data_IF_064595533284
#
_entry.id   IF_064595533284
#
_cell.length_a   1.000
_cell.length_b   1.000
_cell.length_c   1.000
_cell.angle_alpha   90.00
_cell.angle_beta   90.00
_cell.angle_gamma   90.00
#
_symmetry.space_group_name_H-M   'P 1'
#
loop_
_entity.id
_entity.type
_entity.pdbx_description
1 polymer ?
#
# COMPACT_ATOMS: atom_id res chain seq x y z
N UNK A 1 22.45 -34.97 41.63
CA UNK A 1 24.52 -34.13 42.31
C UNK A 1 24.63 -32.90 41.97
N UNK A 2 24.19 -32.11 43.01
CA UNK A 2 24.41 -30.62 41.77
C UNK A 2 25.94 -30.27 42.51
N UNK A 3 26.63 -29.17 41.56
CA UNK A 3 27.85 -29.14 41.99
C UNK A 3 27.67 -27.31 41.71
N UNK A 4 27.88 -26.64 43.08
CA UNK A 4 27.84 -25.25 43.16
C UNK A 4 29.10 -24.88 43.03
N UNK A 5 29.24 -24.16 42.06
CA UNK A 5 30.46 -23.25 41.70
C UNK A 5 30.25 -21.61 41.82
N UNK A 6 31.37 -21.26 42.94
CA UNK A 6 30.65 -19.79 43.12
C UNK A 6 30.46 -18.62 42.14
N UNK A 7 29.35 -18.24 42.36
CA UNK A 7 29.27 -16.82 41.73
C UNK A 7 30.24 -15.52 41.27
N UNK A 8 31.20 -15.51 42.41
CA UNK A 8 31.97 -14.76 42.17
C UNK A 8 33.46 -14.83 40.93
N UNK A 9 33.76 -16.26 40.30
CA UNK A 9 34.74 -16.27 39.13
C UNK A 9 33.95 -16.02 37.67
N UNK A 10 32.53 -16.25 37.78
CA UNK A 10 31.88 -15.84 36.31
C UNK A 10 31.79 -14.43 36.03
N UNK A 11 31.81 -13.65 37.22
CA UNK A 11 31.92 -12.08 37.00
C UNK A 11 33.34 -11.43 36.80
N UNK A 12 34.41 -12.26 37.04
CA UNK A 12 35.60 -11.87 36.99
C UNK A 12 36.20 -12.05 35.03
N UNK A 13 35.80 -12.90 34.99
CA UNK A 13 36.06 -13.54 33.64
C UNK A 13 35.17 -12.33 32.25
N UNK A 14 33.56 -12.23 33.08
CA UNK A 14 33.17 -11.42 31.72
C UNK A 14 33.66 -10.37 31.78
N UNK A 15 33.85 -9.21 33.10
CA UNK A 15 34.40 -8.04 33.11
C UNK A 15 35.89 -8.29 32.23
N UNK A 16 36.61 -9.02 32.02
CA UNK A 16 37.98 -8.96 31.87
C UNK A 16 37.69 -8.76 29.81
N UNK A 17 36.27 -9.56 29.70
CA UNK A 17 36.31 -9.51 28.26
C UNK A 17 35.35 -8.24 27.93
N UNK A 18 35.36 -7.93 28.29
CA UNK A 18 34.47 -6.01 28.19
C UNK A 18 35.55 -5.02 28.23
N UNK A 19 36.44 -4.93 29.24
CA UNK A 19 37.59 -4.12 29.29
C UNK A 19 38.63 -3.93 28.08
N UNK A 20 38.78 -5.33 27.82
CA UNK A 20 39.04 -5.36 26.32
C UNK A 20 38.57 -5.13 24.94
N UNK A 21 37.51 -4.64 24.89
CA UNK A 21 36.78 -4.38 23.72
C UNK A 21 36.66 -2.58 24.42
N UNK A 22 36.85 -1.83 24.82
CA UNK A 22 36.87 -0.52 25.77
C UNK A 22 37.49 0.04 24.35
N UNK A 23 38.86 -0.72 24.24
CA UNK A 23 39.57 0.06 23.03
C UNK A 23 39.61 0.48 21.39
N UNK A 24 38.62 -0.71 21.40
CA UNK A 24 37.63 -0.76 19.80
C UNK A 24 36.54 0.29 19.84
N UNK A 25 36.20 0.35 20.72
CA UNK A 25 34.71 1.21 21.06
C UNK A 25 35.04 2.66 20.90
N UNK A 26 36.30 3.02 21.52
CA UNK A 26 36.84 4.83 21.31
C UNK A 26 36.12 5.44 20.10
N UNK A 27 36.68 4.75 18.90
CA UNK A 27 36.67 5.36 17.63
C UNK A 27 35.35 5.34 16.98
N UNK A 28 34.18 4.70 17.60
CA UNK A 28 32.61 4.13 17.54
C UNK A 28 32.01 5.39 18.18
N UNK A 29 32.25 6.00 19.08
CA UNK A 29 31.43 6.70 19.79
C UNK A 29 31.53 8.12 19.39
N UNK A 30 32.95 8.64 18.75
CA UNK A 30 32.91 10.09 18.09
C UNK A 30 32.21 10.10 16.66
N UNK A 31 31.29 9.45 16.02
CA UNK A 31 30.53 9.42 14.94
C UNK A 31 29.05 9.73 15.44
N UNK A 32 28.73 9.52 17.01
CA UNK A 32 27.64 9.94 17.25
C UNK A 32 27.03 11.40 17.73
N UNK A 33 25.57 11.68 17.01
CA UNK A 33 25.65 12.85 17.40
C UNK A 33 25.13 13.50 19.08
N UNK A 34 24.87 12.50 19.52
CA UNK A 34 25.13 13.09 21.25
C UNK A 34 26.41 12.85 21.23
N UNK A 35 27.62 13.00 21.11
CA UNK A 35 28.60 13.31 21.70
C UNK A 35 28.98 14.72 21.86
N UNK A 36 28.70 15.81 21.04
CA UNK A 36 28.30 17.20 21.16
C UNK A 36 27.70 17.72 22.55
N UNK A 37 26.59 17.15 23.25
CA UNK A 37 25.95 17.35 24.01
C UNK A 37 26.58 16.55 25.59
N UNK A 38 27.31 15.94 25.73
CA UNK A 38 27.42 15.43 26.27
C UNK A 38 28.83 16.08 27.10
N UNK A 39 29.60 16.58 25.80
CA UNK A 39 30.77 17.60 26.46
C UNK A 39 30.76 19.12 27.47
N UNK A 40 28.93 19.73 26.96
CA UNK A 40 28.53 20.68 27.29
C UNK A 40 28.47 20.82 28.68
N UNK A 41 28.11 18.92 29.38
CA UNK A 41 27.17 19.14 30.37
C UNK A 41 28.54 18.73 31.89
N UNK A 42 29.94 18.15 31.40
CA UNK A 42 30.41 18.03 32.50
C UNK A 42 32.03 18.39 31.94
N UNK A 43 32.18 19.67 32.11
CA UNK A 43 33.41 20.78 32.06
C UNK A 43 34.82 20.05 32.89
N UNK A 44 34.19 19.03 34.04
CA UNK A 44 35.36 19.15 35.11
C UNK A 44 36.03 18.11 35.63
N UNK A 45 36.27 17.09 33.97
CA UNK A 45 37.12 15.57 34.17
C UNK A 45 38.06 15.40 33.84
N UNK A 46 38.47 17.27 33.17
CA UNK A 46 39.43 16.72 32.35
C UNK A 46 40.99 17.50 32.80
N UNK A 47 40.95 18.12 34.22
CA UNK A 47 41.77 18.25 34.88
C UNK A 47 42.42 17.98 36.35
N UNK A 48 42.93 16.70 36.41
CA UNK A 48 43.76 16.57 37.82
C UNK A 48 44.79 15.40 37.65
N UNK A 49 45.78 15.49 37.98
CA UNK A 49 46.62 14.13 37.82
C UNK A 49 46.56 13.28 38.31
N UNK A 50 47.30 12.47 37.60
CA UNK A 50 46.43 10.97 37.89
C UNK A 50 46.50 9.83 39.51
N UNK A 51 45.75 9.98 39.85
CA UNK A 51 45.50 8.72 40.67
C UNK A 51 45.27 7.75 40.67
N UNK A 52 45.85 6.26 41.18
CA UNK A 52 46.23 5.05 40.66
C UNK A 52 44.62 4.16 40.07
N UNK A 53 44.88 3.07 39.21
CA UNK A 53 43.48 2.66 38.79
C UNK A 53 42.86 2.00 39.83
N UNK A 54 43.07 1.58 40.75
CA UNK A 54 42.33 1.17 41.82
C UNK A 54 41.66 1.86 42.86
N UNK A 55 41.97 3.11 42.73
CA UNK A 55 41.09 3.73 43.59
C UNK A 55 39.83 4.78 42.24
N UNK A 56 39.74 5.28 41.22
CA UNK A 56 38.94 5.58 40.33
C UNK A 56 37.79 4.60 40.26
N UNK A 57 38.19 3.09 40.27
CA UNK A 57 37.49 2.32 40.30
C UNK A 57 36.39 2.08 40.90
N UNK A 58 36.56 2.00 42.47
CA UNK A 58 36.04 1.92 43.21
C UNK A 58 34.49 3.48 43.53
N UNK A 59 35.15 4.51 43.05
CA UNK A 59 34.15 5.78 43.04
C UNK A 59 33.35 5.56 41.76
N UNK A 60 33.67 5.49 40.74
CA UNK A 60 33.02 5.30 39.45
C UNK A 60 31.67 3.92 39.48
N UNK A 61 31.80 2.52 40.28
CA UNK A 61 31.11 1.76 40.35
C UNK A 61 29.94 2.32 40.60
N UNK A 62 29.41 3.06 41.85
CA UNK A 62 28.14 2.72 42.15
C UNK A 62 27.25 4.36 41.09
N UNK A 63 27.95 5.07 40.46
CA UNK A 63 27.39 6.37 39.54
C UNK A 63 27.08 5.33 38.52
N UNK A 64 28.35 4.31 37.62
CA UNK A 64 27.77 3.88 36.40
C UNK A 64 26.79 2.76 36.61
N UNK A 65 26.41 2.03 37.80
CA UNK A 65 25.53 0.93 38.33
C UNK A 65 23.78 2.13 38.57
N UNK A 66 24.06 3.33 39.15
CA UNK A 66 23.27 4.09 39.00
C UNK A 66 22.69 4.70 37.05
N UNK A 67 23.74 4.42 36.28
CA UNK A 67 23.36 5.28 35.52
C UNK A 67 23.17 4.25 34.22
N UNK A 68 23.27 3.24 34.58
CA UNK A 68 22.70 2.00 33.62
C UNK A 68 21.28 1.24 34.50
N UNK A 69 20.86 1.87 35.65
CA UNK A 69 19.51 1.73 36.11
C UNK A 69 18.45 2.46 35.55
N UNK A 70 19.46 3.88 35.31
CA UNK A 70 18.52 4.69 34.80
C UNK A 70 18.26 4.59 33.31
N UNK A 71 19.37 4.16 32.91
CA UNK A 71 18.84 3.67 31.02
C UNK A 71 18.46 2.52 30.93
N UNK A 72 18.06 1.38 32.06
CA UNK A 72 17.29 0.29 32.05
C UNK A 72 16.02 0.88 32.51
N UNK A 73 15.53 1.74 32.67
CA UNK A 73 14.07 2.61 32.29
C UNK A 73 13.73 2.01 31.01
N UNK A 74 13.81 0.68 30.18
CA UNK A 74 13.46 0.34 29.23
C UNK A 74 12.01 0.94 29.30
N UNK A 75 11.64 1.71 28.54
CA UNK A 75 10.50 2.45 27.85
C UNK A 75 9.46 1.26 27.91
N UNK A 76 9.08 0.61 29.16
CA UNK A 76 7.51 0.04 28.12
C UNK A 76 6.46 0.71 27.59
N UNK A 77 6.80 0.96 26.37
CA UNK A 77 5.58 1.45 25.78
C UNK A 77 4.37 0.63 25.75
N UNK A 78 3.58 1.37 26.76
CA UNK A 78 2.54 0.51 26.92
C UNK A 78 1.95 0.09 25.52
N UNK A 79 1.47 -1.28 25.76
CA UNK A 79 1.10 -1.88 24.67
C UNK A 79 -0.19 -1.08 24.78
N UNK A 80 -1.12 -0.19 23.53
CA UNK A 80 -1.70 0.64 23.35
C UNK A 80 -3.16 -0.17 23.52
N UNK A 81 -4.24 0.54 24.08
CA UNK A 81 -5.44 0.19 23.65
C UNK A 81 -5.93 -0.68 22.12
N UNK A 82 -6.42 -1.35 22.06
CA UNK A 82 -7.18 -1.69 20.32
C UNK A 82 -7.95 -0.46 20.18
N UNK A 83 -7.88 0.07 19.14
CA UNK A 83 -9.21 1.34 18.63
C UNK A 83 -9.57 1.32 16.79
N UNK A 84 -10.58 1.49 16.62
CA UNK A 84 -11.05 1.18 15.57
C UNK A 84 -11.97 2.42 14.88
N UNK A 85 -11.63 3.14 13.92
CA UNK A 85 -11.84 3.96 13.10
C UNK A 85 -12.44 4.11 12.27
N UNK A 86 -13.52 4.50 11.66
CA UNK A 86 -14.45 4.00 10.43
C UNK A 86 -15.29 4.91 9.99
N UNK A 87 -15.74 4.85 8.52
CA UNK A 87 -16.65 6.05 8.08
C UNK A 87 -16.41 5.81 6.64
N UNK A 88 -17.45 6.89 5.66
CA UNK A 88 -17.25 6.85 4.12
C UNK A 88 -16.45 7.62 3.77
N UNK A 89 -15.50 7.77 2.73
CA UNK A 89 -14.73 8.79 1.99
C UNK A 89 -14.40 7.93 0.88
N UNK A 90 -14.68 8.71 -0.39
CA UNK A 90 -14.07 8.31 -1.63
C UNK A 90 -14.80 7.31 -2.32
N UNK A 91 -16.17 8.06 -2.43
CA UNK A 91 -17.68 7.11 -2.45
C UNK A 91 -17.72 5.65 -1.99
N UNK A 92 -16.57 5.60 -0.81
CA UNK A 92 -16.82 4.17 -0.34
C UNK A 92 -16.35 4.26 1.57
N UNK A 93 -16.40 2.88 2.01
CA UNK A 93 -16.12 2.85 3.45
C UNK A 93 -14.62 2.76 3.69
N UNK A 94 -14.17 2.99 4.63
CA UNK A 94 -12.75 2.71 5.35
C UNK A 94 -13.14 2.04 6.96
N UNK A 95 -12.11 1.31 6.99
CA UNK A 95 -12.29 0.24 8.62
C UNK A 95 -10.71 0.40 8.72
N UNK A 96 -10.08 1.07 9.95
CA UNK A 96 -8.86 0.88 10.48
C UNK A 96 -8.93 0.46 11.89
N UNK A 97 -8.27 -0.69 12.03
CA UNK A 97 -7.98 -1.14 13.29
C UNK A 97 -7.00 -0.86 13.75
N UNK A 98 -6.26 -0.89 14.95
CA UNK A 98 -5.02 -0.99 15.83
C UNK A 98 -4.93 -0.34 16.65
N UNK A 99 -3.79 -0.40 17.41
CA UNK A 99 -3.26 -0.97 19.01
C UNK A 99 -2.23 0.45 18.74
N UNK A 100 -2.78 1.44 19.74
CA UNK A 100 -2.57 3.27 20.02
C UNK A 100 -2.57 3.10 21.24
N UNK A 101 -1.86 4.12 21.89
CA UNK A 101 -1.93 4.87 23.40
C UNK A 101 -3.16 5.86 22.92
N UNK A 102 -3.22 6.51 21.90
CA UNK A 102 -3.79 7.66 21.90
C UNK A 102 -4.76 7.43 20.20
N UNK A 103 -5.56 8.08 20.44
CA UNK A 103 -7.04 8.43 19.01
C UNK A 103 -5.82 9.08 18.11
N UNK A 104 -6.16 8.30 16.32
CA UNK A 104 -5.09 8.51 15.45
C UNK A 104 -6.50 8.94 14.78
N UNK A 105 -7.68 9.18 14.83
CA UNK A 105 -9.07 9.02 13.64
C UNK A 105 -8.64 10.38 13.28
N UNK A 106 -8.33 11.55 13.90
CA UNK A 106 -8.24 12.64 12.81
C UNK A 106 -6.73 12.61 11.70
N UNK A 107 -5.98 11.91 12.21
CA UNK A 107 -4.41 11.79 11.44
C UNK A 107 -5.21 10.77 10.37
N UNK A 108 -5.76 9.63 10.36
CA UNK A 108 -6.58 8.56 9.01
C UNK A 108 -6.83 9.95 8.51
N UNK A 109 -8.07 10.87 8.92
CA UNK A 109 -9.02 11.37 8.19
C UNK A 109 -8.26 12.22 7.43
N UNK A 110 -6.91 13.14 7.77
CA UNK A 110 -6.02 13.72 7.32
C UNK A 110 -5.33 13.45 6.23
N UNK A 111 -4.71 11.94 6.20
CA UNK A 111 -4.15 11.65 5.11
C UNK A 111 -4.87 11.22 4.12
N UNK A 112 -6.09 10.63 4.39
CA UNK A 112 -6.84 10.29 3.14
C UNK A 112 -7.48 11.45 2.46
N UNK A 113 -7.33 12.78 3.19
CA UNK A 113 -8.09 14.03 2.43
C UNK A 113 -6.85 14.39 1.59
N UNK A 114 -5.86 14.28 2.20
CA UNK A 114 -4.61 14.64 1.51
C UNK A 114 -4.57 13.68 0.37
N UNK A 115 -4.29 12.60 0.37
CA UNK A 115 -4.20 11.49 -0.51
C UNK A 115 -5.01 12.16 -1.90
N UNK A 116 -6.64 12.38 -1.42
CA UNK A 116 -8.03 13.05 -2.57
C UNK A 116 -7.33 13.67 -2.86
N UNK A 117 -7.07 15.11 -2.76
CA UNK A 117 -6.68 16.54 -3.29
C UNK A 117 -5.56 16.12 -4.09
N UNK A 118 -4.51 14.90 -3.67
CA UNK A 118 -3.89 14.71 -4.91
C UNK A 118 -4.29 13.81 -6.04
N UNK A 119 -4.65 12.88 -5.76
CA UNK A 119 -5.29 11.60 -6.99
C UNK A 119 -6.33 11.62 -7.28
N UNK A 120 -7.57 12.64 -6.69
CA UNK A 120 -8.82 11.99 -7.02
C UNK A 120 -9.28 12.53 -8.77
N UNK A 121 -9.78 11.78 -9.77
CA UNK A 121 -9.67 12.45 -10.96
C UNK A 121 -11.38 12.68 -10.70
N UNK A 122 -11.85 12.40 -9.94
CA UNK A 122 -13.60 13.20 -9.20
C UNK A 122 -13.30 14.21 -8.75
N UNK A 123 -12.77 14.39 -8.04
CA UNK A 123 -12.36 15.96 -7.17
C UNK A 123 -11.97 16.88 -8.53
N UNK A 124 -12.89 17.99 -8.88
CA UNK A 124 -12.03 19.37 -9.54
C UNK A 124 -10.64 19.98 -9.16
N UNK A 125 -10.90 19.65 -7.88
CA UNK A 125 -9.81 20.73 -7.29
C UNK A 125 -8.48 20.05 -6.96
N UNK A 126 -8.20 18.58 -7.16
CA UNK A 126 -7.15 17.76 -6.97
C UNK A 126 -6.00 18.39 -7.96
N UNK A 127 -4.92 18.00 -7.63
CA UNK A 127 -3.85 17.92 -8.41
C UNK A 127 -4.11 17.63 -9.45
N UNK A 128 -4.54 15.84 -9.70
CA UNK A 128 -4.23 14.93 -11.11
C UNK A 128 -5.65 15.62 -11.49
N UNK A 129 -6.51 16.28 -11.14
CA UNK A 129 -7.34 16.99 -12.06
C UNK A 129 -7.14 18.15 -13.13
N UNK A 130 -6.20 18.73 -12.05
CA UNK A 130 -5.59 20.38 -12.93
C UNK A 130 -5.04 20.06 -14.01
N UNK A 131 -3.98 18.55 -13.39
CA UNK A 131 -3.01 18.08 -14.51
C UNK A 131 -3.25 17.49 -15.60
N UNK A 132 -4.56 16.92 -15.32
CA UNK A 132 -5.73 16.27 -16.66
C UNK A 132 -5.78 17.25 -17.82
N UNK A 133 -6.69 18.85 -16.90
CA UNK A 133 -6.85 20.08 -17.67
C UNK A 133 -6.32 20.93 -18.28
N UNK A 134 -4.45 20.68 -18.24
CA UNK A 134 -3.17 21.35 -18.37
C UNK A 134 -3.59 22.72 -17.96
N UNK A 135 -3.93 22.68 -16.39
CA UNK A 135 -3.51 24.07 -15.79
C UNK A 135 -2.38 23.87 -14.63
N UNK A 136 -2.08 22.69 -14.92
CA UNK A 136 -0.51 22.86 -14.41
C UNK A 136 0.24 21.34 -14.83
N UNK A 137 1.21 21.01 -14.82
CA UNK A 137 2.24 20.51 -15.13
C UNK A 137 2.95 19.48 -13.85
N UNK A 138 2.88 20.25 -13.10
CA UNK A 138 3.27 19.95 -11.36
C UNK A 138 3.72 19.12 -10.86
N UNK A 139 3.75 17.98 -10.36
CA UNK A 139 3.39 16.94 -9.70
C UNK A 139 3.61 17.13 -8.01
N UNK A 140 3.08 16.17 -7.13
CA UNK A 140 4.00 16.29 -5.80
C UNK A 140 4.52 14.63 -5.23
N UNK A 141 4.97 14.13 -4.35
CA UNK A 141 5.65 12.95 -4.47
C UNK A 141 4.48 11.86 -4.35
N UNK A 142 3.12 12.45 -4.14
CA UNK A 142 2.00 11.29 -3.99
C UNK A 142 1.89 10.59 -5.65
N UNK A 143 1.71 11.33 -6.36
CA UNK A 143 1.89 11.30 -7.93
C UNK A 143 3.08 10.65 -8.24
N UNK A 144 4.04 11.01 -7.65
CA UNK A 144 5.13 10.44 -8.15
C UNK A 144 5.43 8.84 -7.80
N UNK A 145 4.87 8.88 -6.78
CA UNK A 145 4.97 7.85 -6.23
C UNK A 145 3.83 6.45 -6.69
N UNK A 146 2.39 7.04 -7.54
CA UNK A 146 1.54 6.26 -7.90
C UNK A 146 2.08 5.83 -9.50
N UNK A 147 2.56 7.04 -9.84
CA UNK A 147 3.19 7.01 -11.39
C UNK A 147 4.67 6.03 -11.61
N UNK A 148 5.55 5.87 -10.83
CA UNK A 148 6.26 4.78 -10.62
C UNK A 148 5.77 3.11 -10.25
N UNK A 149 4.44 3.19 -9.44
CA UNK A 149 4.31 1.37 -9.33
C UNK A 149 2.99 1.95 -10.61
N UNK A 150 2.60 2.42 -11.56
CA UNK A 150 1.97 2.77 -12.49
C UNK A 150 2.68 2.36 -13.39
N UNK A 151 3.68 2.73 -13.63
CA UNK A 151 4.75 2.07 -14.90
C UNK A 151 5.34 0.62 -14.56
N UNK A 152 5.73 0.51 -13.25
CA UNK A 152 6.13 -0.98 -13.72
C UNK A 152 4.92 -2.09 -13.65
N UNK A 153 4.04 -2.02 -12.88
CA UNK A 153 3.34 -2.76 -13.20
C UNK A 153 2.29 -2.83 -14.96
N UNK A 154 2.48 -2.30 -15.38
CA UNK A 154 2.04 -1.49 -16.35
C UNK A 154 3.27 -2.32 -17.62
N UNK A 155 4.51 -2.31 -17.02
CA UNK A 155 5.49 -2.95 -18.17
C UNK A 155 5.80 -4.10 -17.98
N UNK A 156 5.38 -4.89 -16.65
CA UNK A 156 5.23 -6.04 -16.35
C UNK A 156 3.79 -6.63 -16.45
N UNK A 157 3.04 -5.99 -16.92
CA UNK A 157 1.74 -6.81 -17.29
C UNK A 157 1.38 -6.63 -19.04
N UNK A 158 2.52 -6.00 -19.42
CA UNK A 158 2.54 -5.66 -21.11
C UNK A 158 1.45 -4.90 -21.22
N UNK A 159 1.35 -3.90 -20.52
CA UNK A 159 0.32 -3.09 -20.65
C UNK A 159 -1.18 -3.36 -20.43
N UNK A 160 -1.12 -4.38 -19.34
CA UNK A 160 -2.29 -4.45 -18.91
C UNK A 160 -3.30 -3.79 -18.10
N UNK A 161 -2.17 -2.94 -17.47
CA UNK A 161 -2.88 -1.81 -16.47
C UNK A 161 -2.40 -0.53 -17.20
N UNK A 162 -2.73 0.07 -17.13
CA UNK A 162 -2.58 2.04 -17.45
C UNK A 162 -3.81 2.48 -17.66
N UNK A 163 -2.97 3.48 -16.16
CA UNK A 163 -4.00 4.63 -15.89
C UNK A 163 -4.39 5.50 -16.44
N UNK A 164 -3.86 5.54 -17.59
CA UNK A 164 -4.31 6.72 -19.36
C UNK A 164 -5.25 6.10 -19.85
N UNK A 165 -6.13 4.73 -19.21
CA UNK A 165 -7.40 4.69 -20.04
C UNK A 165 -8.50 5.47 -20.16
N UNK A 166 -8.56 6.51 -19.15
CA UNK A 166 -9.11 7.32 -18.65
C UNK A 166 -10.43 7.75 -19.89
N UNK A 167 -9.66 8.19 -21.26
CA UNK A 167 -10.93 8.88 -22.16
C UNK A 167 -11.22 7.41 -22.75
N UNK A 168 -10.72 6.10 -23.09
CA UNK A 168 -11.65 4.89 -23.53
C UNK A 168 -12.64 4.95 -22.41
N UNK A 169 -12.28 4.77 -21.04
CA UNK A 169 -13.48 4.67 -20.15
C UNK A 169 -14.49 5.17 -19.96
N UNK A 170 -14.59 6.47 -20.64
CA UNK A 170 -15.49 7.86 -20.70
C UNK A 170 -16.43 7.61 -21.90
N UNK A 171 -15.79 6.74 -23.06
CA UNK A 171 -16.38 6.52 -24.13
C UNK A 171 -17.45 5.31 -23.98
N UNK A 172 -17.23 4.22 -22.93
CA UNK A 172 -17.90 2.81 -22.56
C UNK A 172 -18.67 3.56 -21.27
N UNK A 173 -18.82 4.57 -20.59
CA UNK A 173 -19.81 5.01 -19.60
C UNK A 173 -19.11 4.78 -18.42
N UNK A 174 -17.58 4.25 -18.07
CA UNK A 174 -17.39 4.03 -16.74
C UNK A 174 -16.34 5.05 -16.28
N UNK A 175 -15.83 5.71 -16.66
CA UNK A 175 -15.10 7.00 -16.71
C UNK A 175 -15.45 7.65 -15.62
N UNK A 176 -14.92 9.18 -15.39
CA UNK A 176 -15.12 10.34 -14.68
C UNK A 176 -16.36 11.60 -15.07
N UNK A 177 -16.17 11.64 -16.54
CA UNK A 177 -17.42 11.91 -17.39
C UNK A 177 -18.69 11.57 -17.20
N UNK A 178 -19.46 12.69 -16.60
CA UNK A 178 -21.10 12.31 -16.38
C UNK A 178 -21.71 12.41 -17.27
N UNK A 179 -21.64 13.22 -18.34
CA UNK A 179 -22.12 13.21 -19.61
C UNK A 179 -22.35 11.52 -20.42
N UNK A 180 -21.13 11.13 -20.44
CA UNK A 180 -21.07 9.98 -20.74
C UNK A 180 -21.43 8.84 -19.92
N UNK A 181 -21.32 9.14 -18.62
CA UNK A 181 -22.14 7.89 -17.61
C UNK A 181 -23.41 8.06 -17.94
N UNK A 182 -24.10 9.32 -17.66
CA UNK A 182 -25.62 9.36 -17.91
C UNK A 182 -25.88 8.94 -19.12
N UNK A 183 -25.55 9.03 -20.38
CA UNK A 183 -25.36 7.98 -21.87
C UNK A 183 -26.18 6.92 -21.50
N UNK A 184 -24.86 6.37 -20.51
CA UNK A 184 -24.94 4.50 -20.84
C UNK A 184 -26.01 4.05 -19.46
N UNK A 185 -26.15 4.87 -18.71
CA UNK A 185 -27.07 4.37 -17.89
C UNK A 185 -28.87 4.48 -18.20
N UNK A 186 -29.00 5.34 -19.43
CA UNK A 186 -30.32 5.90 -19.85
C UNK A 186 -31.10 4.70 -20.38
N UNK A 187 -32.10 4.12 -19.87
CA UNK A 187 -32.59 2.88 -20.49
C UNK A 187 -33.40 2.47 -21.96
N UNK A 188 -33.16 4.02 -22.43
CA UNK A 188 -33.35 4.32 -23.98
C UNK A 188 -31.93 3.70 -24.65
N UNK A 189 -30.85 4.31 -23.73
CA UNK A 189 -29.54 4.07 -24.80
C UNK A 189 -28.95 2.36 -24.59
N UNK A 190 -29.58 1.63 -24.01
CA UNK A 190 -29.27 0.25 -24.11
C UNK A 190 -29.48 -0.33 -25.30
N UNK A 191 -30.39 -0.01 -25.80
CA UNK A 191 -30.86 -0.71 -26.80
C UNK A 191 -29.85 -0.10 -28.09
N UNK A 192 -29.40 1.27 -28.36
CA UNK A 192 -28.83 1.65 -28.82
C UNK A 192 -27.07 2.13 -28.67
N UNK A 193 -26.90 1.51 -27.87
CA UNK A 193 -25.33 2.12 -27.29
C UNK A 193 -24.02 1.32 -28.09
N UNK A 194 -23.74 2.07 -28.82
CA UNK A 194 -22.64 2.14 -29.35
C UNK A 194 -21.15 3.00 -29.72
N UNK A 195 -20.35 2.27 -29.37
CA UNK A 195 -19.16 3.73 -29.80
C UNK A 195 -18.62 2.96 -31.05
N UNK A 196 -18.43 4.46 -31.78
CA UNK A 196 -17.96 4.11 -33.06
C UNK A 196 -16.22 4.20 -32.82
N UNK A 197 -16.15 3.63 -33.74
CA UNK A 197 -14.51 2.67 -33.95
C UNK A 197 -13.82 4.19 -34.05
N UNK A 198 -13.70 5.08 -35.08
CA UNK A 198 -13.32 6.46 -34.88
C UNK A 198 -13.06 7.18 -33.86
N UNK A 199 -13.63 6.68 -32.53
CA UNK A 199 -13.77 7.23 -31.42
C UNK A 199 -12.75 6.43 -30.15
N UNK A 200 -12.66 5.22 -30.89
CA UNK A 200 -11.81 4.67 -29.90
C UNK A 200 -10.32 4.59 -30.57
N UNK A 201 -10.13 4.75 -32.11
CA UNK A 201 -9.01 4.94 -32.56
C UNK A 201 -8.69 6.11 -31.88
N UNK A 202 -9.21 7.14 -31.97
CA UNK A 202 -8.65 8.79 -31.71
C UNK A 202 -8.14 8.40 -30.26
N UNK A 203 -9.17 8.16 -29.41
CA UNK A 203 -8.80 8.13 -27.84
C UNK A 203 -7.66 7.12 -27.60
N UNK A 204 -7.25 5.80 -28.27
CA UNK A 204 -6.26 5.19 -28.64
C UNK A 204 -4.91 5.63 -28.90
N UNK A 205 -4.86 7.13 -29.65
CA UNK A 205 -4.02 8.00 -30.21
C UNK A 205 -3.37 8.77 -28.80
N UNK A 206 -4.10 9.02 -27.92
CA UNK A 206 -3.46 9.40 -26.13
C UNK A 206 -3.43 9.12 -25.40
N UNK A 207 -3.77 7.60 -25.45
CA UNK A 207 -3.47 6.85 -24.71
C UNK A 207 -2.25 6.38 -24.46
N UNK A 208 -1.15 5.56 -23.20
CA UNK A 208 -0.38 4.83 -23.25
C UNK A 208 0.90 5.73 -22.10
N UNK A 209 0.32 5.05 -20.89
CA UNK A 209 1.48 5.19 -19.44
C UNK A 209 2.90 4.97 -20.02
N UNK A 210 3.83 4.60 -21.11
CA UNK A 210 4.83 4.31 -21.22
C UNK A 210 5.67 5.18 -21.97
N UNK A 211 4.96 6.22 -22.46
CA UNK A 211 5.11 7.19 -23.21
C UNK A 211 5.30 8.67 -22.13
N UNK A 212 4.75 8.31 -20.70
CA UNK A 212 4.70 9.02 -20.04
C UNK A 212 5.49 9.43 -18.64
N UNK A 213 6.10 10.81 -18.36
CA UNK A 213 7.33 10.16 -17.48
C UNK A 213 7.38 11.55 -15.94
N UNK A 214 7.86 11.61 -15.21
CA UNK A 214 7.88 12.99 -14.86
C UNK A 214 9.24 12.89 -14.48
N UNK A 215 9.92 14.52 -14.86
CA UNK A 215 11.19 14.62 -14.66
C UNK A 215 10.97 16.31 -14.23
N UNK A 216 11.90 16.60 -13.15
CA UNK A 216 11.98 17.39 -12.25
C UNK A 216 10.83 17.93 -11.37
N UNK A 217 9.91 17.05 -11.08
CA UNK A 217 8.79 17.48 -10.39
C UNK A 217 7.71 17.92 -11.17
N UNK A 218 7.94 17.48 -12.87
CA UNK A 218 6.49 17.71 -13.89
C UNK A 218 6.59 16.86 -14.99
N UNK A 219 5.33 16.73 -15.01
CA UNK A 219 4.76 15.21 -15.57
C UNK A 219 4.67 15.73 -17.19
N UNK A 220 5.33 14.92 -17.90
CA UNK A 220 5.92 14.17 -19.39
C UNK A 220 4.73 13.73 -19.57
N UNK A 221 3.67 14.26 -20.63
CA UNK A 221 2.50 13.34 -21.76
C UNK A 221 2.55 13.36 -22.49
N UNK A 222 2.67 12.12 -23.24
CA UNK A 222 2.44 11.09 -24.63
C UNK A 222 2.21 12.27 -25.36
N UNK A 223 0.75 13.09 -25.07
CA UNK A 223 0.18 14.04 -25.72
C UNK A 223 -0.83 14.83 -25.28
N UNK A 224 -0.71 16.23 -25.14
CA UNK A 224 -1.23 17.16 -24.20
C UNK A 224 -2.59 16.70 -23.86
N UNK A 225 -3.56 16.12 -24.69
CA UNK A 225 -4.63 15.68 -24.15
C UNK A 225 -4.56 14.53 -23.38
N UNK A 226 -3.52 13.49 -23.08
CA UNK A 226 -3.25 12.37 -22.46
C UNK A 226 -4.03 12.90 -20.79
N UNK A 227 -4.80 11.98 -20.27
CA UNK A 227 -5.31 11.70 -19.04
C UNK A 227 -5.30 10.73 -18.05
N UNK A 228 -5.21 11.01 -17.00
CA UNK A 228 -4.88 9.80 -15.81
C UNK A 228 -5.97 10.08 -14.78
N UNK A 229 -6.19 8.27 -14.73
CA UNK A 229 -7.33 8.06 -13.54
C UNK A 229 -6.33 7.04 -12.63
N UNK A 230 -5.77 7.32 -11.45
CA UNK A 230 -4.97 6.50 -10.74
C UNK A 230 -6.37 6.01 -9.89
N UNK A 231 -7.40 5.53 -10.35
CA UNK A 231 -8.99 5.09 -8.90
C UNK A 231 -8.15 2.98 -9.28
N UNK A 232 -7.63 2.83 -9.97
CA UNK A 232 -7.19 1.47 -9.91
C UNK A 232 -5.64 0.95 -9.38
N UNK A 233 -5.20 2.28 -8.35
CA UNK A 233 -3.97 2.29 -7.33
C UNK A 233 -4.51 3.00 -6.12
N UNK A 234 -5.22 3.90 -6.32
CA UNK A 234 -5.16 5.01 -5.11
C UNK A 234 -6.13 4.19 -3.69
N UNK A 235 -6.65 3.53 -4.19
CA UNK A 235 -7.15 2.69 -2.68
C UNK A 235 -6.28 2.30 -1.75
N UNK A 236 -5.77 1.38 -2.76
CA UNK A 236 -4.49 0.37 -2.17
C UNK A 236 -3.25 1.64 -1.52
N UNK A 237 -3.21 2.87 -2.13
CA UNK A 237 -2.08 3.43 -1.98
C UNK A 237 -2.60 4.24 -1.03
N UNK A 238 -3.94 4.79 -0.70
CA UNK A 238 -4.16 5.43 0.57
C UNK A 238 -3.87 4.57 1.79
N UNK A 239 -4.78 3.01 1.13
CA UNK A 239 -4.36 2.28 2.81
C UNK A 239 -2.36 2.25 3.36
N UNK A 240 -1.78 2.14 1.99
CA UNK A 240 -0.17 2.26 2.67
C UNK A 240 -0.32 3.56 3.11
N UNK A 241 -0.49 4.86 2.58
CA UNK A 241 -0.76 6.24 3.35
C UNK A 241 -1.01 5.94 4.49
N UNK A 242 -1.69 5.91 4.85
CA UNK A 242 -2.50 5.26 6.56
C UNK A 242 -1.53 4.54 7.47
N UNK A 243 -0.99 3.56 6.65
CA UNK A 243 -0.10 2.20 7.34
C UNK A 243 1.05 2.97 7.55
N UNK A 244 1.89 4.22 6.68
CA UNK A 244 3.28 4.51 6.49
C UNK A 244 2.54 5.95 7.96
N UNK A 245 1.73 6.29 8.23
CA UNK A 245 1.16 7.38 9.30
C UNK A 245 1.13 6.52 10.85
N UNK A 246 0.79 5.93 10.21
CA UNK A 246 0.13 4.25 11.91
C UNK A 246 1.94 4.34 12.24
N UNK A 247 3.05 3.56 11.05
CA UNK A 247 4.66 3.28 11.87
C UNK A 247 5.14 4.92 11.89
N UNK A 248 4.75 5.80 11.99
CA UNK A 248 5.67 6.98 12.14
C UNK A 248 5.01 7.40 13.39
N UNK A 249 3.66 7.08 13.75
CA UNK A 249 2.97 7.24 15.61
C UNK A 249 3.59 6.24 16.14
N UNK A 250 4.78 5.20 15.58
CA UNK A 250 4.84 4.21 16.89
C UNK A 250 3.90 2.69 17.03
N UNK A 251 2.89 2.71 15.95
CA UNK A 251 1.68 1.77 15.91
C UNK A 251 2.16 0.47 15.19
N UNK A 252 2.54 -0.23 15.57
CA UNK A 252 2.79 -1.57 15.05
C UNK A 252 2.27 -2.50 14.60
N UNK A 253 0.95 -2.35 15.39
CA UNK A 253 -0.19 -3.82 15.26
C UNK A 253 -1.45 -2.82 14.68
N UNK A 254 -1.61 -3.10 13.00
CA UNK A 254 -2.83 -2.27 12.47
C UNK A 254 -3.47 -2.91 11.63
N UNK A 255 -4.81 -2.77 10.49
CA UNK A 255 -5.39 -3.37 9.71
C UNK A 255 -5.43 -2.33 9.22
N UNK A 256 -5.68 -1.38 7.78
CA UNK A 256 -6.03 -0.30 7.35
C UNK A 256 -6.81 -0.94 6.04
N UNK A 257 -8.19 -1.10 6.26
CA UNK A 257 -9.08 -1.29 4.73
C UNK A 257 -9.05 -0.17 4.21
N UNK A 258 -9.58 0.26 2.89
CA UNK A 258 -10.16 1.30 2.41
C UNK A 258 -11.28 0.52 0.37
N UNK A 259 -12.80 0.27 1.51
CA UNK A 259 -13.63 -0.13 0.15
C UNK A 259 -12.86 -1.46 -0.62
N UNK A 260 -12.42 -2.33 0.29
CA UNK A 260 -12.45 -3.79 0.35
C UNK A 260 -10.51 -3.64 -0.18
N UNK A 261 -9.29 -2.80 -0.62
CA UNK A 261 -8.26 -2.98 -0.20
C UNK A 261 -8.13 -2.60 1.27
N UNK A 262 -6.65 -3.34 1.71
CA UNK A 262 -6.29 -3.58 2.83
C UNK A 262 -4.56 -3.19 2.75
N UNK A 263 -4.14 -2.59 3.76
CA UNK A 263 -2.78 -3.00 4.43
C UNK A 263 -2.52 -3.35 5.84
N UNK A 264 -1.75 -4.17 5.84
CA UNK A 264 -1.25 -4.85 7.16
C UNK A 264 -0.46 -4.93 7.64
N UNK A 265 -0.11 -4.81 9.20
CA UNK A 265 1.08 -4.87 10.36
C UNK A 265 0.93 -5.53 11.56
N UNK A 266 1.76 -6.21 12.03
CA UNK A 266 1.80 -6.67 13.02
C UNK A 266 0.95 -8.25 12.95
N UNK A 267 0.56 -8.25 14.71
CA UNK A 267 -1.01 -9.03 14.91
C UNK A 267 -2.12 -8.58 15.40
N UNK A 268 -2.87 -9.24 14.69
CA UNK A 268 -4.51 -8.86 15.17
C UNK A 268 -4.61 -8.50 16.71
N UNK A 269 -5.63 -8.75 17.33
CA UNK A 269 -6.17 -8.42 19.12
C UNK A 269 -5.99 -9.88 19.47
N UNK A 270 -5.56 -11.20 19.12
CA UNK A 270 -5.50 -11.90 19.65
C UNK A 270 -4.19 -12.52 19.64
N UNK A 271 -3.31 -11.52 18.51
CA UNK A 271 -1.84 -11.86 18.85
C UNK A 271 -1.09 -12.93 17.58
N UNK A 272 -2.28 -13.41 16.61
CA UNK A 272 -2.22 -13.93 15.42
C UNK A 272 -1.95 -13.52 14.32
N UNK A 273 -1.86 -14.04 13.13
CA UNK A 273 -1.98 -13.01 11.72
C UNK A 273 -3.13 -12.40 12.20
N UNK A 274 -3.74 -11.44 10.93
CA UNK A 274 -4.64 -10.66 10.31
C UNK A 274 -5.79 -12.16 9.35
N UNK A 275 -6.79 -12.04 9.89
CA UNK A 275 -7.51 -13.10 8.77
C UNK A 275 -8.82 -12.49 7.82
N UNK A 276 -8.69 -12.35 6.70
CA UNK A 276 -9.00 -11.50 5.81
C UNK A 276 -9.90 -12.51 4.62
N UNK A 277 -10.93 -12.37 5.11
CA UNK A 277 -12.25 -13.13 4.43
C UNK A 277 -12.29 -12.55 2.47
N UNK A 278 -12.13 -13.19 1.71
CA UNK A 278 -12.44 -13.82 0.30
C UNK A 278 -13.51 -13.68 0.07
N UNK A 279 -14.56 -12.40 -0.43
CA UNK A 279 -15.91 -12.90 -0.59
C UNK A 279 -15.98 -13.37 -2.02
N UNK A 280 -17.18 -14.59 -2.08
CA UNK A 280 -17.54 -14.99 -3.73
C UNK A 280 -18.36 -14.16 -4.53
N UNK A 281 -17.50 -14.08 -5.68
CA UNK A 281 -18.04 -12.80 -6.72
C UNK A 281 -19.72 -13.35 -7.05
N UNK A 282 -20.37 -12.41 -6.30
CA UNK A 282 -22.27 -12.92 -6.55
C UNK A 282 -22.53 -11.73 -7.50
N UNK A 283 -23.36 -11.81 -8.37
CA UNK A 283 -23.98 -10.94 -9.42
C UNK A 283 -24.98 -9.68 -8.26
N UNK A 284 -25.07 -9.58 -7.34
CA UNK A 284 -25.89 -8.81 -6.35
C UNK A 284 -25.70 -7.59 -6.62
N UNK A 285 -26.06 -6.41 -7.06
CA UNK A 285 -26.06 -5.02 -6.49
C UNK A 285 -25.44 -4.78 -5.04
N UNK A 286 -26.11 -5.20 -3.95
CA UNK A 286 -25.79 -5.22 -2.89
C UNK A 286 -24.67 -6.38 -2.61
N UNK A 287 -23.95 -5.76 -1.78
CA UNK A 287 -22.70 -6.60 -1.08
C UNK A 287 -23.40 -7.85 -0.56
N UNK A 288 -23.00 -8.96 -0.65
CA UNK A 288 -22.99 -9.87 -0.60
C UNK A 288 -22.25 -10.41 0.18
N UNK A 289 -21.86 -10.55 1.45
CA UNK A 289 -20.20 -10.95 2.15
C UNK A 289 -20.49 -12.90 2.11
N UNK A 290 -20.81 -13.85 1.25
CA UNK A 290 -20.55 -14.76 1.74
C UNK A 290 -18.69 -15.10 1.44
N UNK A 291 -18.43 -15.69 2.44
CA UNK A 291 -16.79 -16.24 2.45
C UNK A 291 -16.71 -17.68 1.30
N UNK A 292 -16.02 -17.22 0.41
CA UNK A 292 -15.50 -17.97 -0.44
C UNK A 292 -14.06 -18.48 0.02
N UNK A 293 -13.32 -18.07 0.83
CA UNK A 293 -12.15 -18.46 2.00
C UNK A 293 -11.65 -17.39 2.52
N UNK A 294 -10.94 -17.49 3.59
CA UNK A 294 -10.19 -16.95 4.48
C UNK A 294 -8.91 -17.15 4.72
N UNK A 295 -7.74 -16.17 4.73
CA UNK A 295 -6.74 -16.29 4.54
C UNK A 295 -5.91 -15.73 5.86
N UNK A 296 -5.15 -15.81 5.86
CA UNK A 296 -4.21 -15.59 7.40
C UNK A 296 -2.63 -15.06 6.99
N UNK A 297 -3.23 -13.70 6.85
CA UNK A 297 -1.46 -12.35 6.56
C UNK A 297 -1.20 -11.62 7.72
N UNK A 298 -0.04 -10.80 7.58
CA UNK A 298 0.51 -10.13 7.80
C UNK A 298 1.94 -9.26 6.99
N UNK A 299 1.85 -7.90 7.51
CA UNK A 299 3.09 -7.13 7.26
C UNK A 299 3.12 -7.20 5.07
N UNK A 300 1.70 -7.04 5.15
CA UNK A 300 1.44 -7.40 3.11
C UNK A 300 0.42 -6.57 2.69
N UNK A 301 -0.02 -5.94 1.80
CA UNK A 301 -1.54 -5.48 1.13
C UNK A 301 -2.13 -6.70 0.55
N UNK A 302 -3.43 -5.99 0.20
CA UNK A 302 -4.25 -6.97 -0.36
C UNK A 302 -5.52 -6.42 -0.78
N UNK A 303 -5.80 -6.68 -2.25
CA UNK A 303 -6.46 -6.08 -3.07
C UNK A 303 -7.53 -6.77 -3.47
N UNK A 304 -8.75 -7.00 -3.93
CA UNK A 304 -9.56 -7.38 -4.63
C UNK A 304 -10.45 -6.88 -6.11
N UNK A 305 -10.19 -7.02 -7.45
CA UNK A 305 -11.35 -6.57 -8.41
C UNK A 305 -11.89 -7.36 -9.01
N UNK A 306 -13.29 -7.01 -9.59
CA UNK A 306 -14.29 -7.93 -10.04
C UNK A 306 -14.48 -7.22 -11.18
N UNK A 307 -15.53 -7.26 -12.14
CA UNK A 307 -16.10 -6.98 -12.97
C UNK A 307 -17.58 -7.30 -12.88
N UNK A 308 -18.28 -8.12 -11.77
CA UNK A 308 -19.47 -8.43 -11.64
C UNK A 308 -20.26 -7.36 -11.19
N UNK A 309 -19.82 -6.53 -10.96
CA UNK A 309 -20.88 -5.56 -9.96
C UNK A 309 -21.14 -4.30 -10.57
N UNK A 310 -20.18 -4.16 -11.91
CA UNK A 310 -20.09 -2.42 -12.37
C UNK A 310 -19.89 -2.64 -13.50
N UNK A 311 -21.57 -3.28 -14.52
CA UNK A 311 -21.24 -3.76 -15.96
C UNK A 311 -22.44 -2.66 -17.01
N UNK A 312 -22.50 -2.74 -18.08
CA UNK A 312 -23.57 -2.56 -18.84
C UNK A 312 -24.49 -3.91 -19.61
N UNK A 313 -25.53 -3.76 -19.72
CA UNK A 313 -26.11 -4.78 -20.26
C UNK A 313 -26.25 -4.36 -22.00
N UNK A 314 -25.61 -4.93 -22.87
CA UNK A 314 -25.83 -4.11 -24.13
C UNK A 314 -26.41 -5.28 -25.56
N UNK A 315 -27.22 -4.34 -26.04
CA UNK A 315 -27.59 -5.13 -27.65
C UNK A 315 -26.62 -5.78 -28.45
N UNK A 316 -25.61 -5.01 -28.70
CA UNK A 316 -24.76 -4.95 -29.67
C UNK A 316 -23.52 -6.10 -29.02
N UNK A 317 -22.85 -5.31 -27.74
CA UNK A 317 -21.60 -6.07 -27.10
C UNK A 317 -22.32 -7.28 -25.98
N UNK A 318 -23.10 -7.24 -25.76
CA UNK A 318 -23.65 -8.32 -24.73
C UNK A 318 -23.46 -7.08 -23.41
N UNK A 319 -22.91 -8.35 -22.37
CA UNK A 319 -22.40 -7.46 -20.78
C UNK A 319 -20.88 -7.35 -20.82
N UNK A 320 -21.06 -5.73 -20.82
CA UNK A 320 -19.43 -5.20 -20.61
C UNK A 320 -19.50 -4.76 -19.14
N UNK A 321 -17.98 -5.04 -18.68
CA UNK A 321 -17.89 -4.61 -17.62
C UNK A 321 -16.82 -3.31 -17.51
N UNK A 322 -16.07 -3.06 -16.79
CA UNK A 322 -15.58 -1.75 -16.62
C UNK A 322 -14.09 -1.54 -16.99
N UNK A 323 -13.67 -2.72 -17.04
CA UNK A 323 -12.30 -2.75 -17.47
C UNK A 323 -12.57 -3.23 -19.00
N UNK A 324 -11.54 -1.92 -19.34
CA UNK A 324 -10.85 -2.10 -20.72
C UNK A 324 -10.07 -1.99 -20.98
N UNK A 325 -9.28 -2.85 -22.33
CA UNK A 325 -8.15 -3.43 -22.68
C UNK A 325 -7.57 -1.77 -23.25
N UNK A 326 -6.74 -1.65 -22.89
CA UNK A 326 -5.84 -0.55 -23.18
C UNK A 326 -5.00 -0.39 -24.72
N UNK A 327 -5.01 -1.82 -25.44
CA UNK A 327 -4.44 -1.67 -26.33
C UNK A 327 -5.53 -2.37 -27.95
N UNK A 328 -6.88 -2.39 -26.96
CA UNK A 328 -8.09 -2.23 -28.25
C UNK A 328 -8.72 -1.51 -27.54
N UNK A 329 -8.75 -0.53 -26.92
CA UNK A 329 -9.63 0.21 -26.47
C UNK A 329 -11.27 -0.47 -26.27
N UNK A 330 -11.62 -1.47 -26.13
CA UNK A 330 -12.63 -2.11 -25.90
C UNK A 330 -12.50 -2.61 -24.68
N UNK A 331 -13.76 -3.19 -24.09
CA UNK A 331 -14.31 -3.62 -22.49
C UNK A 331 -13.18 -4.87 -23.06
N UNK A 332 -12.88 -5.35 -21.92
CA UNK A 332 -12.17 -6.66 -21.83
C UNK A 332 -13.17 -7.86 -21.42
N UNK A 333 -13.26 -8.93 -22.31
CA UNK A 333 -13.25 -9.96 -22.25
C UNK A 333 -12.76 -11.22 -22.13
N UNK A 334 -12.67 -11.57 -21.14
CA UNK A 334 -11.72 -12.45 -20.08
C UNK A 334 -12.55 -13.46 -19.08
N UNK A 335 -12.06 -14.37 -19.02
CA UNK A 335 -12.43 -15.92 -18.36
C UNK A 335 -12.31 -15.27 -16.84
N UNK A 336 -11.58 -13.94 -16.86
CA UNK A 336 -11.00 -14.06 -14.98
C UNK A 336 -12.69 -12.89 -15.15
N UNK A 337 -12.71 -13.50 -13.69
CA UNK A 337 -14.35 -12.70 -13.15
C UNK A 337 -13.64 -11.91 -11.53
N UNK A 338 -12.84 -12.37 -11.05
CA UNK A 338 -12.92 -11.67 -9.94
C UNK A 338 -10.77 -12.21 -9.68
N UNK A 339 -10.01 -11.19 -9.30
CA UNK A 339 -8.62 -11.72 -8.59
C UNK A 339 -8.31 -10.82 -7.08
N UNK A 340 -8.33 -11.76 -6.38
CA UNK A 340 -7.64 -11.48 -5.10
C UNK A 340 -5.99 -11.48 -5.22
N UNK A 341 -5.28 -10.51 -5.40
CA UNK A 341 -3.84 -10.24 -4.96
C UNK A 341 -3.32 -9.81 -3.62
N UNK A 342 -2.27 -10.41 -3.16
CA UNK A 342 -1.27 -10.48 -1.91
C UNK A 342 -0.15 -9.68 -2.59
N UNK A 343 0.32 -8.49 -2.13
CA UNK A 343 2.06 -7.73 -2.81
C UNK A 343 2.44 -6.94 -1.17
N UNK A 344 3.85 -7.08 -1.24
CA UNK A 344 4.14 -6.01 0.31
C UNK A 344 3.69 -4.89 0.35
N UNK A 345 3.18 -3.75 -0.78
CA UNK A 345 2.05 -2.96 -0.60
C UNK A 345 0.61 -2.50 -1.21
N UNK A 346 0.08 -2.53 -0.24
CA UNK A 346 -1.81 -2.45 -0.85
C UNK A 346 -1.90 -1.95 -2.17
N UNK A 347 -1.28 -0.68 -2.45
CA UNK A 347 -0.83 -0.15 -3.81
C UNK A 347 -0.34 -0.89 -5.03
N UNK A 348 0.48 -1.98 -4.87
CA UNK A 348 1.05 -2.76 -5.51
C UNK A 348 -0.22 -3.71 -6.25
N UNK A 349 -0.64 -4.65 -4.90
CA UNK A 349 -1.91 -5.20 -4.83
C UNK A 349 -3.16 -4.66 -6.24
N UNK A 350 -3.48 -3.36 -5.62
CA UNK A 350 -4.58 -3.05 -6.47
C UNK A 350 -4.63 -2.95 -7.67
N UNK A 351 -2.83 -2.28 -7.84
CA UNK A 351 -2.58 -1.76 -9.72
C UNK A 351 -2.46 -3.80 -10.15
N UNK A 352 -2.31 -4.81 -9.25
CA UNK A 352 -1.57 -6.30 -10.00
C UNK A 352 -3.36 -6.84 -9.97
N UNK A 353 -4.24 -6.06 -9.18
CA UNK A 353 -5.67 -7.05 -9.27
C UNK A 353 -6.33 -6.27 -10.73
N UNK A 354 -6.21 -5.51 -11.02
CA UNK A 354 -6.93 -4.58 -11.99
C UNK A 354 -5.56 -5.31 -13.27
N UNK A 355 -4.85 -5.27 -13.56
CA UNK A 355 -4.12 -6.14 -14.27
C UNK A 355 -4.73 -7.62 -14.72
N UNK A 356 -4.81 -8.53 -13.67
CA UNK A 356 -5.08 -9.82 -13.93
C UNK A 356 -6.95 -9.35 -14.84
N UNK A 357 -7.37 -8.60 -14.16
CA UNK A 357 -8.92 -8.49 -14.52
C UNK A 357 -8.97 -7.78 -15.84
N UNK A 358 -7.75 -7.26 -16.64
CA UNK A 358 -8.03 -6.95 -17.81
C UNK A 358 -6.96 -8.10 -19.09
N UNK A 359 -6.62 -9.23 -18.19
CA UNK A 359 -5.77 -10.37 -18.86
C UNK A 359 -6.55 -11.67 -18.93
N UNK A 360 -6.09 -12.84 -19.45
CA UNK A 360 -6.94 -14.26 -19.69
C UNK A 360 -6.15 -14.69 -18.32
N UNK A 361 -7.12 -15.55 -17.74
CA UNK A 361 -5.74 -16.57 -16.41
C UNK A 361 -4.97 -16.73 -16.37
N UNK A 362 -4.51 -17.51 -17.58
CA UNK A 362 -3.02 -18.09 -17.90
C UNK A 362 -2.28 -17.07 -18.22
N UNK A 363 -2.64 -15.63 -18.86
CA UNK A 363 -1.45 -14.74 -19.08
C UNK A 363 -1.54 -13.87 -17.53
N UNK A 364 -2.73 -13.72 -16.97
CA UNK A 364 -1.91 -13.08 -15.62
C UNK A 364 -1.34 -14.07 -14.52
N UNK A 365 -1.67 -15.15 -14.70
CA UNK A 365 -0.40 -16.20 -13.38
C UNK A 365 0.87 -16.28 -14.22
N UNK A 366 1.20 -16.20 -15.27
CA UNK A 366 2.35 -15.93 -16.36
C UNK A 366 3.15 -14.25 -15.46
N UNK A 367 2.27 -13.45 -15.76
CA UNK A 367 2.48 -11.60 -15.47
C UNK A 367 2.69 -11.68 -13.89
N UNK A 368 1.96 -12.33 -13.00
CA UNK A 368 2.62 -12.27 -11.92
C UNK A 368 3.58 -12.96 -11.70
N UNK A 369 4.07 -14.16 -12.43
CA UNK A 369 4.90 -15.08 -12.02
C UNK A 369 6.11 -13.99 -12.03
N UNK A 370 6.57 -13.05 -12.96
CA UNK A 370 7.26 -12.22 -13.08
C UNK A 370 7.79 -10.86 -11.61
N UNK A 371 6.69 -10.68 -11.12
CA UNK A 371 6.55 -9.75 -9.99
C UNK A 371 6.79 -10.01 -8.68
N UNK A 372 8.17 -9.85 -8.05
CA UNK A 372 8.46 -10.30 -6.58
C UNK A 372 7.74 -10.11 -5.56
N UNK A 373 7.37 -10.82 -5.28
CA UNK A 373 6.43 -11.30 -3.62
C UNK A 373 5.00 -10.70 -4.07
N UNK A 374 4.38 -10.80 -5.46
CA UNK A 374 2.96 -10.62 -5.69
C UNK A 374 2.50 -12.11 -6.18
N UNK A 375 0.81 -12.12 -5.02
CA UNK A 375 0.74 -13.72 -5.10
C UNK A 375 -0.52 -13.22 -5.73
N UNK A 376 -1.64 -14.23 -6.55
CA UNK A 376 -3.10 -13.89 -6.86
C UNK A 376 -3.71 -14.91 -6.63
N UNK A 377 -4.56 -15.22 -6.29
CA UNK A 377 -6.59 -16.14 -6.61
C UNK A 377 -7.02 -15.59 -7.81
N UNK A 378 -7.45 -15.89 -8.41
CA UNK A 378 -8.61 -15.55 -9.74
C UNK A 378 -9.55 -16.65 -9.65
N UNK A 379 -11.01 -16.01 -9.20
CA UNK A 379 -12.10 -16.65 -9.79
C UNK A 379 -12.65 -16.45 -11.25
N UNK A 380 -12.36 -17.80 -12.25
CA UNK A 380 -12.87 -17.94 -13.31
C UNK A 380 -13.89 -18.79 -14.19
N UNK A 381 -14.64 -17.89 -15.09
CA UNK A 381 -15.46 -18.87 -15.51
C UNK A 381 -15.03 -19.96 -16.12
N UNK A 382 -15.73 -21.18 -16.21
CA UNK A 382 -15.82 -22.47 -17.15
C UNK A 382 -17.17 -22.59 -17.30
N UNK A 383 -17.72 -21.98 -18.51
CA UNK A 383 -19.54 -22.22 -19.17
C UNK A 383 -20.09 -22.00 -17.64
N UNK A 384 -21.13 -22.79 -17.35
CA UNK A 384 -22.05 -22.21 -15.97
C UNK A 384 -21.34 -22.33 -14.88
N UNK A 385 -19.79 -22.77 -14.43
CA UNK A 385 -18.94 -22.57 -13.36
C UNK A 385 -18.41 -22.15 -13.20
N UNK A 386 -17.70 -21.93 -11.37
CA UNK A 386 -16.89 -21.09 -11.61
C UNK A 386 -15.70 -21.84 -10.95
N UNK A 387 -14.40 -21.84 -11.27
CA UNK A 387 -13.25 -22.14 -10.37
C UNK A 387 -12.71 -21.14 -10.41
N UNK A 388 -11.29 -21.93 -9.15
CA UNK A 388 -10.16 -21.01 -8.57
C UNK A 388 -8.76 -21.84 -8.81
N UNK A 389 -8.29 -20.43 -9.71
CA UNK A 389 -6.86 -20.32 -9.68
C UNK A 389 -5.89 -19.72 -9.30
N UNK A 390 -4.67 -20.49 -8.57
CA UNK A 390 -3.76 -19.59 -8.07
C UNK A 390 -2.68 -19.61 -8.37
N UNK A 391 -1.79 -18.64 -7.88
CA UNK A 391 -0.22 -19.16 -7.72
C UNK A 391 0.35 -19.71 -6.67
N UNK A 392 1.41 -20.61 -6.97
CA UNK A 392 1.78 -21.79 -5.36
C UNK A 392 2.53 -20.70 -4.49
N UNK A 393 2.53 -19.56 -3.93
CA UNK A 393 2.79 -18.77 -2.87
C UNK A 393 1.65 -18.12 -2.72
N UNK A 394 0.25 -18.10 -2.84
CA UNK A 394 -0.65 -17.64 -2.23
C UNK A 394 -1.35 -17.98 -1.34
N UNK A 395 -1.62 -17.14 -0.51
CA UNK A 395 -1.60 -18.19 1.50
C UNK A 395 -3.32 -18.71 1.58
N UNK A 396 -2.93 -19.67 2.02
CA UNK A 396 -4.12 -20.04 2.88
C UNK A 396 -4.88 -20.26 4.28
#
# INVERSE_FOLDING_TARGET
MCINLPAAEFASAKVRKLIGNIGKLTNFVRLCPVYGQIRQLYPAIMHTSSPSPSRLIRRALPSLLSATLLLSGSSCRRAGEWRVAEGAMWNTTYRVVYQSPVSLDDSIRGVMHHVEMSLSPFNPSSLISRINRGETDRTDSLIDSVMTISRDVSLRSHGRFDPTVAPLANLWGFGFDRKARNRADSDTAAEAFTVPRELIDSALSIVGIADCHISDGHMVKKHPATTFNFSAVTKGFGCDAVADMMRRNGTENFMVEIGGEISLAGTNRQGGKWRIQIDMPTESAEPVHEAMRIISLTDCGVATSGNYRNFHDTQRYGRIGHTIDPATGMPVQTDVVSATVTAPTAALADAWATACMASTADSALSEIASAPGVECLLVVSKGDSLAIIQTPGFPE
#
